data_IF_720007767068
#
_entry.id   IF_720007767068
#
_cell.length_a   1.000
_cell.length_b   1.000
_cell.length_c   1.000
_cell.angle_alpha   90.00
_cell.angle_beta   90.00
_cell.angle_gamma   90.00
#
_symmetry.space_group_name_H-M   'P 1'
#
loop_
_entity.id
_entity.type
_entity.pdbx_description
1 polymer ?
#
# COMPACT_ATOMS: atom_id res chain seq x y z
N UNK A 1 25.63 3.60 8.05
CA UNK A 1 24.66 5.41 7.92
C UNK A 1 24.24 5.33 7.42
N UNK A 2 22.75 4.89 7.38
CA UNK A 2 21.99 4.62 6.26
C UNK A 2 20.65 4.88 6.76
N UNK A 3 20.38 5.11 7.81
CA UNK A 3 18.45 5.54 8.77
C UNK A 3 18.26 6.68 8.38
N UNK A 4 19.57 7.68 8.84
CA UNK A 4 19.55 8.86 8.94
C UNK A 4 18.54 9.78 8.13
N UNK A 5 18.92 9.32 6.69
CA UNK A 5 18.75 10.25 5.50
C UNK A 5 16.84 9.72 4.96
N UNK A 6 16.19 9.25 5.90
CA UNK A 6 14.98 8.97 5.90
C UNK A 6 13.85 9.59 6.74
N UNK A 7 14.60 10.40 7.53
CA UNK A 7 13.68 10.84 8.96
C UNK A 7 12.67 11.91 8.53
N UNK A 8 12.79 12.19 7.01
CA UNK A 8 11.81 13.17 6.52
C UNK A 8 10.47 12.65 5.44
N UNK A 9 10.79 11.03 5.01
CA UNK A 9 10.23 10.11 4.23
C UNK A 9 8.98 9.68 5.04
N UNK A 10 9.23 9.38 6.27
CA UNK A 10 8.31 8.90 7.42
C UNK A 10 7.16 9.96 7.80
N UNK A 11 7.60 10.82 7.93
CA UNK A 11 6.45 12.12 8.67
C UNK A 11 6.25 12.29 7.43
N UNK A 12 6.39 12.75 5.89
CA UNK A 12 5.84 12.74 4.95
C UNK A 12 4.87 12.06 4.05
N UNK A 13 5.63 10.17 4.18
CA UNK A 13 4.37 9.48 3.62
C UNK A 13 3.18 9.50 4.89
N UNK A 14 3.68 9.43 6.17
CA UNK A 14 2.42 9.62 6.94
C UNK A 14 1.65 10.81 7.28
N UNK A 15 1.96 12.13 6.44
CA UNK A 15 1.48 13.07 6.38
C UNK A 15 0.29 12.88 5.13
N UNK A 16 1.16 12.11 3.76
CA UNK A 16 -0.24 11.86 2.43
C UNK A 16 -0.96 10.92 2.98
N UNK A 17 -0.58 9.94 3.88
CA UNK A 17 -1.33 8.70 4.33
C UNK A 17 -2.73 9.25 5.11
N UNK A 18 -2.49 10.43 6.06
CA UNK A 18 -3.33 10.81 6.49
C UNK A 18 -3.83 12.09 6.29
N UNK A 19 -3.56 12.55 4.80
CA UNK A 19 -4.23 13.61 3.80
C UNK A 19 -4.90 12.63 3.24
N UNK A 20 -4.50 11.48 2.42
CA UNK A 20 -5.49 10.56 1.78
C UNK A 20 -6.49 10.10 2.62
N UNK A 21 -6.31 9.52 4.08
CA UNK A 21 -7.71 9.12 4.46
C UNK A 21 -8.29 9.93 5.40
N UNK A 22 -7.91 11.47 5.31
CA UNK A 22 -8.90 12.54 5.31
C UNK A 22 -9.40 12.54 4.28
N UNK A 23 -8.78 12.75 3.08
CA UNK A 23 -10.12 12.85 1.65
C UNK A 23 -10.82 11.40 1.68
N UNK A 24 -10.67 10.56 1.73
CA UNK A 24 -11.66 9.39 2.44
C UNK A 24 -12.31 9.65 3.22
N UNK A 25 -12.02 10.20 4.41
CA UNK A 25 -12.86 9.93 5.32
C UNK A 25 -14.01 11.49 5.31
N UNK A 26 -13.49 12.48 4.98
CA UNK A 26 -14.22 13.92 4.04
C UNK A 26 -15.34 13.83 2.99
N UNK A 27 -14.82 12.44 2.77
CA UNK A 27 -16.23 12.10 1.29
C UNK A 27 -17.09 11.33 1.77
N UNK A 28 -17.47 11.42 2.67
CA UNK A 28 -18.68 10.64 3.02
C UNK A 28 -19.38 12.61 3.84
N UNK A 29 -18.31 13.47 3.56
CA UNK A 29 -19.28 14.68 4.66
C UNK A 29 -19.44 16.04 3.57
N UNK A 30 -18.55 15.93 2.60
CA UNK A 30 -18.93 17.20 1.95
C UNK A 30 -19.08 16.31 0.67
N UNK A 31 -20.03 16.90 0.25
CA UNK A 31 -20.90 16.52 -1.62
C UNK A 31 -19.13 17.08 -2.12
N UNK A 32 -18.37 16.34 -2.60
CA UNK A 32 -16.76 16.67 -3.34
C UNK A 32 -17.81 17.03 -4.44
N UNK A 33 -17.29 18.59 -4.40
CA UNK A 33 -18.02 19.54 -5.71
C UNK A 33 -16.74 18.59 -6.49
N UNK A 34 -17.47 18.29 -7.98
CA UNK A 34 -17.28 17.49 -8.49
C UNK A 34 -15.56 17.43 -8.86
N UNK A 35 -14.95 16.33 -9.13
CA UNK A 35 -13.45 16.81 -9.22
C UNK A 35 -13.65 17.37 -10.93
N UNK A 36 -14.60 17.15 -11.83
CA UNK A 36 -14.96 17.72 -12.76
C UNK A 36 -15.16 19.55 -12.83
N UNK A 37 -14.51 19.71 -11.63
CA UNK A 37 -14.38 21.43 -11.65
C UNK A 37 -13.13 22.32 -11.73
N UNK A 38 -12.14 21.16 -10.76
CA UNK A 38 -11.17 21.50 -10.89
C UNK A 38 -9.97 21.49 -12.31
N UNK A 39 -10.34 21.44 -13.38
CA UNK A 39 -10.04 21.69 -14.15
C UNK A 39 -10.88 20.83 -15.64
N UNK A 40 -11.64 21.43 -15.93
CA UNK A 40 -12.90 20.35 -16.63
C UNK A 40 -12.10 20.08 -18.22
N UNK A 41 -11.47 21.32 -19.08
CA UNK A 41 -10.56 20.63 -19.61
C UNK A 41 -9.70 19.90 -20.09
N UNK A 42 -9.04 19.23 -18.77
CA UNK A 42 -7.88 18.70 -18.30
C UNK A 42 -8.70 17.09 -18.10
N UNK A 43 -9.60 17.10 -17.79
CA UNK A 43 -10.20 16.12 -16.83
C UNK A 43 -11.38 15.17 -18.49
N UNK A 44 -11.49 16.20 -19.02
CA UNK A 44 -12.43 16.01 -20.00
C UNK A 44 -11.91 15.32 -21.56
N UNK A 45 -10.34 15.83 -21.51
CA UNK A 45 -9.06 15.42 -22.00
C UNK A 45 -8.82 13.91 -21.85
N UNK A 46 -8.83 14.07 -20.44
CA UNK A 46 -7.82 12.90 -19.90
C UNK A 46 -8.90 11.49 -19.86
N UNK A 47 -10.40 11.48 -19.29
CA UNK A 47 -11.07 10.63 -19.94
C UNK A 47 -11.05 10.68 -21.21
N UNK A 48 -10.98 11.79 -22.14
CA UNK A 48 -11.56 11.21 -23.54
C UNK A 48 -10.17 9.82 -23.78
N UNK A 49 -8.90 10.26 -23.75
CA UNK A 49 -7.96 9.81 -23.87
C UNK A 49 -7.84 8.45 -23.14
N UNK A 50 -7.78 8.43 -21.99
CA UNK A 50 -8.33 7.22 -21.33
C UNK A 50 -10.09 5.93 -21.93
N UNK A 51 -10.95 6.69 -22.65
CA UNK A 51 -11.66 6.32 -22.99
C UNK A 51 -11.50 5.45 -24.53
N UNK A 52 -10.70 6.50 -25.49
CA UNK A 52 -9.99 5.88 -26.52
C UNK A 52 -9.05 4.68 -26.05
N UNK A 53 -7.84 4.61 -25.40
CA UNK A 53 -7.05 3.54 -24.81
C UNK A 53 -7.77 2.46 -24.08
N UNK A 54 -9.17 2.67 -23.61
CA UNK A 54 -9.78 1.94 -23.25
C UNK A 54 -10.64 0.60 -24.05
N UNK A 55 -11.02 0.96 -25.52
CA UNK A 55 -12.05 0.32 -26.44
C UNK A 55 -10.79 -1.05 -27.29
N UNK A 56 -10.96 -1.79 -26.28
CA UNK A 56 -10.28 -3.53 -26.16
C UNK A 56 -11.23 -4.52 -26.26
N UNK A 57 -10.98 -5.44 -26.49
CA UNK A 57 -11.75 -7.19 -26.15
C UNK A 57 -11.11 -7.32 -24.57
N UNK A 58 -9.89 -6.80 -24.47
CA UNK A 58 -9.48 -7.42 -23.34
C UNK A 58 -9.58 -6.81 -22.26
N UNK A 59 -10.04 -5.65 -22.69
CA UNK A 59 -10.31 -4.32 -21.49
C UNK A 59 -11.58 -4.11 -20.85
N UNK A 60 -12.43 -5.04 -21.33
CA UNK A 60 -14.01 -5.35 -20.77
C UNK A 60 -13.51 -6.28 -19.55
N UNK A 61 -12.34 -6.97 -19.04
CA UNK A 61 -12.12 -7.81 -18.49
C UNK A 61 -11.99 -6.50 -17.41
N UNK A 62 -10.84 -5.85 -17.53
CA UNK A 62 -10.54 -4.77 -16.69
C UNK A 62 -11.41 -3.75 -16.58
N UNK A 63 -11.78 -3.51 -17.39
CA UNK A 63 -13.12 -2.63 -16.59
C UNK A 63 -14.52 -3.83 -15.86
N UNK A 64 -14.87 -4.65 -15.98
CA UNK A 64 -15.68 -5.04 -15.62
C UNK A 64 -15.05 -5.35 -14.00
N UNK A 65 -13.21 -6.05 -13.64
CA UNK A 65 -12.97 -5.54 -12.49
C UNK A 65 -13.31 -4.81 -11.90
N UNK A 66 -12.86 -3.22 -11.98
CA UNK A 66 -13.28 -2.07 -11.54
C UNK A 66 -14.67 -2.29 -10.70
N UNK A 67 -15.52 -2.44 -11.85
CA UNK A 67 -16.69 -1.90 -11.82
C UNK A 67 -17.41 -3.06 -10.38
N UNK A 68 -16.55 -4.31 -10.32
CA UNK A 68 -17.08 -5.06 -9.23
C UNK A 68 -16.31 -4.48 -7.95
N UNK A 69 -15.37 -4.24 -8.31
CA UNK A 69 -14.62 -3.16 -6.82
C UNK A 69 -15.44 -2.08 -6.66
N UNK A 70 -15.77 -1.15 -7.50
CA UNK A 70 -16.70 -0.01 -7.25
C UNK A 70 -18.04 -0.37 -6.76
N UNK A 71 -18.80 -1.29 -6.67
CA UNK A 71 -19.98 -1.70 -6.45
C UNK A 71 -20.55 -1.47 -5.17
N UNK A 72 -19.69 -1.00 -3.91
CA UNK A 72 -20.41 -0.76 -3.03
C UNK A 72 -19.70 0.92 -2.36
N UNK A 73 -19.26 1.46 -3.77
CA UNK A 73 -19.31 3.04 -3.31
C UNK A 73 -19.57 3.48 -4.43
N UNK A 74 -19.62 4.80 -3.97
CA UNK A 74 -20.69 6.23 -4.73
C UNK A 74 -19.40 6.33 -5.93
N UNK A 75 -18.33 5.93 -6.33
CA UNK A 75 -16.99 6.60 -6.95
C UNK A 75 -17.34 6.14 -8.53
N UNK A 76 -17.16 6.74 -9.58
CA UNK A 76 -17.07 6.48 -10.81
C UNK A 76 -15.91 5.92 -11.72
N UNK A 77 -15.47 5.25 -12.61
CA UNK A 77 -14.05 4.81 -13.27
C UNK A 77 -13.43 5.57 -13.27
N UNK A 78 -14.15 6.38 -13.33
CA UNK A 78 -13.20 7.97 -14.37
C UNK A 78 -12.83 8.64 -13.29
N UNK A 79 -13.46 8.70 -12.26
CA UNK A 79 -12.64 9.33 -10.88
C UNK A 79 -11.68 8.37 -9.90
N UNK A 80 -11.78 6.96 -10.33
CA UNK A 80 -11.14 6.14 -9.40
C UNK A 80 -9.40 6.58 -10.57
N UNK A 81 -9.61 6.33 -11.72
CA UNK A 81 -8.40 6.89 -12.71
C UNK A 81 -7.94 7.71 -12.32
N UNK A 82 -8.68 9.19 -12.20
CA UNK A 82 -8.06 10.70 -12.11
C UNK A 82 -7.49 10.38 -11.23
N UNK A 83 -8.06 9.52 -9.60
CA UNK A 83 -7.35 9.79 -8.33
C UNK A 83 -6.11 8.75 -8.40
N UNK A 84 -5.50 7.57 -9.46
CA UNK A 84 -4.94 7.09 -9.54
C UNK A 84 -3.42 7.97 -10.42
N UNK A 85 -4.10 8.60 -11.25
CA UNK A 85 -3.46 9.59 -12.33
C UNK A 85 -2.71 10.66 -11.37
N UNK A 86 -3.57 11.18 -10.22
CA UNK A 86 -3.16 12.30 -10.01
C UNK A 86 -1.65 11.94 -8.63
N UNK A 87 -2.13 10.63 -8.14
CA UNK A 87 -0.96 9.89 -6.89
C UNK A 87 0.00 9.51 -7.85
N UNK A 88 0.24 9.08 -9.32
CA UNK A 88 1.22 9.18 -9.60
C UNK A 88 2.20 9.84 -10.20
N UNK A 89 1.42 11.59 -10.32
CA UNK A 89 1.95 12.75 -10.65
C UNK A 89 2.81 13.27 -9.16
N UNK A 90 1.89 13.20 -8.44
CA UNK A 90 2.49 13.13 -7.19
C UNK A 90 3.37 12.57 -6.96
N UNK A 91 3.74 11.23 -6.79
CA UNK A 91 4.43 9.84 -6.12
C UNK A 91 6.10 10.70 -7.27
N UNK A 92 5.95 11.07 -8.41
CA UNK A 92 6.90 11.14 -8.86
C UNK A 92 7.75 12.83 -8.91
N UNK A 93 7.14 13.70 -8.42
CA UNK A 93 7.35 14.91 -8.22
C UNK A 93 7.81 14.29 -6.48
N UNK A 94 7.14 14.04 -5.80
CA UNK A 94 8.20 13.72 -4.51
C UNK A 94 9.91 12.85 -4.53
N UNK A 95 9.80 12.09 -5.76
CA UNK A 95 10.78 11.11 -5.66
C UNK A 95 11.78 12.06 -6.50
N UNK A 96 10.99 12.85 -7.13
CA UNK A 96 12.69 14.24 -7.54
C UNK A 96 12.70 14.52 -6.77
N UNK A 97 11.70 15.55 -5.85
CA UNK A 97 12.51 16.28 -4.81
C UNK A 97 13.05 15.59 -3.48
N UNK A 98 13.19 14.79 -3.44
CA UNK A 98 14.04 13.68 -2.68
C UNK A 98 15.11 13.30 -3.39
N UNK A 99 14.84 12.89 -4.24
CA UNK A 99 16.62 12.61 -4.99
C UNK A 99 16.87 14.20 -4.59
N UNK A 100 16.98 15.05 -5.43
CA UNK A 100 17.30 16.60 -5.28
C UNK A 100 17.74 16.77 -4.08
N UNK A 101 16.85 16.99 -2.98
CA UNK A 101 17.43 17.06 -1.47
C UNK A 101 18.58 16.00 -1.24
N UNK A 102 18.57 14.39 -1.51
CA UNK A 102 19.45 13.82 -1.26
C UNK A 102 21.07 14.18 -1.46
N UNK A 103 20.85 14.51 -2.84
CA UNK A 103 21.98 15.34 -4.15
C UNK A 103 22.71 16.20 -3.23
N UNK A 104 21.89 17.60 -2.57
CA UNK A 104 22.38 18.36 -2.16
C UNK A 104 22.87 18.13 -0.91
N UNK A 105 22.41 17.65 0.50
CA UNK A 105 22.99 16.95 1.24
C UNK A 105 24.23 16.67 1.12
N UNK A 106 24.35 15.16 0.24
CA UNK A 106 25.30 14.77 0.47
C UNK A 106 26.77 15.03 -0.41
N UNK A 107 26.09 16.24 -1.55
CA UNK A 107 27.27 17.18 -1.81
C UNK A 107 27.45 17.97 -1.09
N UNK A 108 27.24 18.47 -0.13
CA UNK A 108 27.80 19.50 0.93
C UNK A 108 28.02 18.54 1.77
N UNK A 109 27.93 17.73 2.43
CA UNK A 109 28.68 16.40 2.99
C UNK A 109 30.56 16.17 2.65
N UNK A 110 30.48 16.10 1.26
CA UNK A 110 31.27 15.75 0.53
C UNK A 110 32.32 16.50 0.03
N UNK A 111 31.83 17.77 0.12
CA UNK A 111 32.66 19.25 -0.53
C UNK A 111 32.99 19.36 1.01
N UNK A 112 31.82 19.64 2.28
CA UNK A 112 32.75 20.44 3.29
C UNK A 112 32.92 19.78 4.23
N UNK A 113 33.61 18.11 4.43
CA UNK A 113 34.09 17.67 5.22
C UNK A 113 35.91 17.54 5.10
N UNK A 114 36.32 17.73 5.83
CA UNK A 114 37.76 17.48 5.32
C UNK A 114 38.28 16.45 6.02
N UNK A 115 37.64 15.55 7.19
CA UNK A 115 37.33 14.05 7.52
C UNK A 115 37.09 13.08 6.66
N UNK A 116 36.63 13.68 5.49
CA UNK A 116 35.59 12.48 4.50
C UNK A 116 36.53 11.36 4.53
N UNK A 117 35.94 10.21 4.99
CA UNK A 117 36.45 8.55 4.65
C UNK A 117 38.13 8.61 5.06
N UNK A 118 38.35 8.79 6.61
CA UNK A 118 39.92 8.94 7.14
C UNK A 118 39.97 7.27 6.57
N UNK A 119 41.04 7.20 6.20
CA UNK A 119 42.02 6.17 6.15
C UNK A 119 43.15 5.84 7.36
N UNK A 120 42.73 4.84 7.84
CA UNK A 120 43.61 5.01 9.09
C UNK A 120 45.15 4.79 9.32
N UNK A 121 44.95 4.90 7.24
CA UNK A 121 46.39 4.26 7.40
C UNK A 121 47.73 5.65 7.32
N UNK A 122 46.87 6.57 7.27
CA UNK A 122 47.83 8.02 6.86
C UNK A 122 47.76 8.46 8.23
N UNK A 123 48.40 8.31 9.69
CA UNK A 123 48.51 9.04 10.99
C UNK A 123 49.31 10.44 10.44
N UNK A 124 48.55 11.28 9.87
CA UNK A 124 49.74 12.60 9.91
C UNK A 124 49.76 13.02 11.08
N UNK A 125 50.94 13.44 11.42
CA UNK A 125 50.93 14.80 12.61
C UNK A 125 50.50 15.94 12.45
N UNK A 126 48.93 16.22 12.81
CA UNK A 126 48.46 17.32 12.69
C UNK A 126 49.10 18.42 12.88
N UNK A 127 50.33 18.48 13.61
CA UNK A 127 51.27 19.85 13.91
C UNK A 127 51.15 20.90 13.36
N UNK A 128 50.97 21.22 12.31
CA UNK A 128 51.47 22.28 11.31
C UNK A 128 50.33 22.30 10.11
N UNK A 129 49.22 21.29 10.04
CA UNK A 129 48.12 21.72 8.27
C UNK A 129 47.34 22.43 9.17
N UNK A 130 47.34 23.54 7.56
CA UNK A 130 46.13 24.39 7.55
C UNK A 130 44.89 23.69 6.70
N UNK A 131 43.88 23.38 7.80
CA UNK A 131 43.03 22.21 7.32
C UNK A 131 41.98 23.01 6.30
N UNK A 132 41.65 24.61 6.24
CA UNK A 132 40.98 25.12 5.54
C UNK A 132 41.65 25.45 4.29
N UNK A 133 43.01 25.72 3.35
CA UNK A 133 43.84 25.57 2.54
C UNK A 133 43.96 24.13 2.24
N UNK A 134 43.91 22.80 2.70
CA UNK A 134 44.44 21.67 2.35
C UNK A 134 42.38 21.39 1.84
N UNK A 135 41.56 21.61 2.29
CA UNK A 135 40.24 21.63 1.88
C UNK A 135 39.74 22.01 0.26
N UNK A 136 40.81 23.32 0.65
CA UNK A 136 40.05 24.01 -0.56
C UNK A 136 41.30 23.25 -2.20
N UNK A 137 42.39 22.78 -1.40
CA UNK A 137 43.28 22.40 -2.67
C UNK A 137 42.46 21.11 -2.93
N UNK A 138 42.17 20.24 -2.34
CA UNK A 138 41.18 18.92 -2.49
C UNK A 138 39.69 19.10 -3.40
N UNK A 139 39.38 20.45 -3.05
CA UNK A 139 38.09 20.97 -3.61
C UNK A 139 38.15 21.29 -5.06
N UNK A 140 38.97 21.74 -4.80
CA UNK A 140 39.82 22.84 -6.83
C UNK A 140 40.47 21.38 -7.44
N UNK A 141 40.91 20.37 -6.74
CA UNK A 141 41.52 18.92 -7.21
C UNK A 141 40.20 18.32 -8.04
N UNK A 142 38.76 18.30 -7.15
CA UNK A 142 37.79 17.79 -7.54
C UNK A 142 36.82 18.32 -8.70
N UNK A 143 37.15 19.57 -8.18
CA UNK A 143 36.15 20.57 -9.34
C UNK A 143 37.02 20.46 -10.75
N UNK A 144 38.10 20.42 -10.46
CA UNK A 144 39.46 20.27 -12.33
C UNK A 144 38.77 18.57 -12.78
N UNK A 145 39.00 17.83 -12.06
CA UNK A 145 38.39 16.76 -12.03
C UNK A 145 36.93 16.22 -12.78
N UNK A 146 35.90 16.90 -12.41
CA UNK A 146 34.85 17.00 -12.67
C UNK A 146 34.28 17.83 -14.14
N UNK A 147 34.99 18.91 -14.12
CA UNK A 147 34.94 19.51 -15.33
C UNK A 147 35.91 18.98 -16.69
N UNK A 148 36.52 18.32 -16.21
CA UNK A 148 37.74 17.63 -17.40
C UNK A 148 36.79 16.00 -17.72
N UNK A 149 36.12 15.38 -16.75
CA UNK A 149 35.35 14.23 -17.02
C UNK A 149 34.01 13.91 -16.70
N UNK A 150 32.98 13.69 -17.90
CA UNK A 150 31.74 13.37 -17.16
C UNK A 150 31.69 12.05 -16.10
N UNK A 151 30.27 12.36 -15.67
CA UNK A 151 29.93 11.21 -14.38
C UNK A 151 29.92 10.09 -14.96
N UNK A 152 29.80 9.98 -16.31
CA UNK A 152 29.67 8.47 -16.77
C UNK A 152 31.11 7.59 -17.43
N UNK A 153 32.22 8.60 -17.68
CA UNK A 153 33.44 8.25 -17.89
C UNK A 153 33.97 8.10 -16.50
N UNK A 154 33.75 8.57 -15.56
CA UNK A 154 34.62 8.31 -14.16
C UNK A 154 34.13 7.17 -13.44
N UNK A 155 32.86 6.64 -14.19
CA UNK A 155 32.14 5.23 -13.70
C UNK A 155 33.27 4.34 -14.60
N UNK A 156 33.31 4.32 -15.66
CA UNK A 156 33.90 3.20 -16.85
C UNK A 156 35.41 3.36 -16.34
N UNK A 157 36.01 4.35 -15.55
CA UNK A 157 37.34 4.25 -15.29
C UNK A 157 37.64 3.47 -14.43
N UNK A 158 39.32 2.67 -14.00
CA UNK A 158 39.50 1.80 -13.29
C UNK A 158 40.27 2.60 -12.04
N UNK A 159 39.91 2.65 -10.78
CA UNK A 159 41.12 2.74 -9.50
C UNK A 159 42.32 3.63 -10.25
N UNK A 160 42.76 2.89 -10.65
CA UNK A 160 44.55 3.25 -11.34
C UNK A 160 44.67 4.61 -11.96
N UNK A 161 43.71 4.48 -13.54
CA UNK A 161 43.38 5.94 -14.10
C UNK A 161 42.91 7.04 -13.34
N UNK A 162 41.81 7.13 -12.66
CA UNK A 162 41.57 8.18 -11.54
C UNK A 162 42.36 8.65 -11.20
N UNK A 163 43.26 8.03 -10.23
CA UNK A 163 44.42 8.62 -9.27
C UNK A 163 45.43 8.86 -10.44
N UNK A 164 46.33 8.47 -11.74
CA UNK A 164 46.60 9.00 -12.62
C UNK A 164 46.28 10.32 -12.90
N UNK A 165 44.81 10.60 -13.45
CA UNK A 165 44.49 11.84 -13.65
C UNK A 165 44.53 12.70 -12.92
N UNK A 166 43.86 12.32 -11.31
CA UNK A 166 44.45 13.43 -10.26
C UNK A 166 45.77 13.84 -10.41
N UNK A 167 46.60 12.70 -10.13
CA UNK A 167 48.38 12.51 -10.21
C UNK A 167 48.84 13.77 -11.12
N UNK A 168 48.20 13.64 -12.19
CA UNK A 168 48.89 14.16 -13.81
C UNK A 168 48.50 15.85 -13.29
N UNK A 169 46.88 16.18 -12.77
CA UNK A 169 46.58 17.87 -12.44
C UNK A 169 47.18 18.31 -11.54
N UNK A 170 47.94 17.46 -10.22
CA UNK A 170 48.73 17.70 -9.33
C UNK A 170 50.13 18.45 -9.97
N UNK A 171 50.69 17.62 -10.58
CA UNK A 171 51.60 18.24 -11.37
C UNK A 171 51.76 18.85 -12.35
N UNK A 172 50.31 19.26 -12.98
CA UNK A 172 49.92 20.50 -14.22
C UNK A 172 50.15 21.54 -13.32
N UNK A 173 49.25 21.97 -12.54
CA UNK A 173 48.91 23.37 -11.19
C UNK A 173 50.07 23.52 -10.12
N UNK A 174 51.51 22.63 -10.38
CA UNK A 174 52.90 22.97 -9.17
C UNK A 174 52.13 23.20 -8.49
N UNK A 175 51.25 23.17 -7.76
CA UNK A 175 50.43 22.91 -6.73
C UNK A 175 51.76 22.43 -5.03
N UNK A 176 52.20 23.12 -4.44
CA UNK A 176 52.98 22.99 -3.06
C UNK A 176 51.68 22.60 -2.19
N UNK A 177 51.75 21.10 -1.78
CA UNK A 177 50.32 20.71 -1.36
C UNK A 177 50.48 20.39 0.48
N UNK A 178 49.88 20.92 1.16
CA UNK A 178 49.48 20.85 1.97
C UNK A 178 49.53 19.52 3.12
N UNK A 179 48.91 18.40 2.16
CA UNK A 179 48.93 17.25 2.89
C UNK A 179 49.82 16.17 1.38
N UNK A 180 50.29 15.27 1.67
CA UNK A 180 51.23 14.71 0.93
C UNK A 180 50.18 14.09 -0.01
N UNK A 181 50.90 13.94 -1.07
CA UNK A 181 50.22 13.99 -2.65
C UNK A 181 49.68 12.72 -2.79
N UNK A 182 50.06 10.95 -2.20
CA UNK A 182 49.57 10.16 -2.17
C UNK A 182 48.13 10.39 -1.18
N UNK A 183 48.00 10.94 -0.01
CA UNK A 183 46.53 10.96 0.69
C UNK A 183 45.74 12.02 0.06
N UNK A 184 46.12 13.30 -0.65
CA UNK A 184 45.32 13.74 -1.36
C UNK A 184 44.74 12.91 -2.68
N UNK A 185 45.82 12.70 -3.29
CA UNK A 185 45.22 11.10 -4.43
C UNK A 185 43.86 10.47 -3.66
N UNK A 186 44.07 9.99 -2.59
CA UNK A 186 43.22 8.85 -2.34
C UNK A 186 41.78 9.82 -1.65
N UNK A 187 41.92 10.47 -1.12
CA UNK A 187 40.89 11.50 -0.70
C UNK A 187 40.26 11.62 -1.90
N UNK A 188 40.80 12.68 -2.50
CA UNK A 188 39.93 13.72 -4.03
C UNK A 188 39.09 12.05 -4.88
N UNK A 189 39.55 11.07 -4.76
CA UNK A 189 39.13 9.63 -5.64
C UNK A 189 37.91 9.42 -5.11
N UNK A 190 37.98 9.03 -3.24
CA UNK A 190 37.13 8.70 -2.84
C UNK A 190 35.65 9.91 -3.02
N UNK A 191 36.35 11.08 -2.82
CA UNK A 191 35.28 12.06 -2.82
C UNK A 191 34.45 11.95 -4.71
N UNK A 192 35.23 11.59 -5.09
CA UNK A 192 34.94 11.46 -7.14
C UNK A 192 33.52 10.33 -7.16
N UNK A 193 34.53 9.19 -6.40
CA UNK A 193 33.45 8.25 -6.55
C UNK A 193 32.18 8.48 -5.72
N UNK A 194 32.48 8.53 -4.82
CA UNK A 194 31.17 9.01 -3.89
C UNK A 194 30.36 10.27 -4.38
N UNK A 195 31.08 10.80 -4.99
CA UNK A 195 29.91 11.74 -5.89
C UNK A 195 29.05 11.23 -6.72
N UNK A 196 30.21 10.53 -7.85
CA UNK A 196 28.88 9.78 -8.59
C UNK A 196 28.36 9.04 -8.36
N UNK A 197 27.98 7.70 -7.51
CA UNK A 197 27.65 6.97 -6.56
C UNK A 197 26.36 7.51 -5.81
N UNK A 198 26.36 9.01 -5.76
CA UNK A 198 25.69 9.67 -4.87
C UNK A 198 24.32 10.02 -6.35
N UNK A 199 24.84 10.55 -7.16
CA UNK A 199 23.76 10.36 -8.22
C UNK A 199 23.30 9.47 -8.86
N UNK A 200 23.75 8.76 -8.95
CA UNK A 200 23.27 7.19 -9.38
C UNK A 200 21.63 7.13 -9.12
N UNK A 201 20.58 6.85 -10.08
CA UNK A 201 19.49 6.30 -9.72
C UNK A 201 19.51 5.17 -9.89
N UNK A 202 18.82 4.43 -8.86
CA UNK A 202 18.38 3.37 -8.87
C UNK A 202 16.89 2.44 -9.33
N UNK A 203 17.11 2.71 -10.62
CA UNK A 203 16.12 2.18 -11.22
C UNK A 203 14.53 1.61 -10.59
N UNK A 204 15.54 0.17 -10.69
CA UNK A 204 14.72 -1.08 -9.85
C UNK A 204 13.92 -0.41 -8.86
N UNK A 205 15.03 0.46 -8.10
CA UNK A 205 13.96 0.59 -6.32
C UNK A 205 12.77 1.92 -6.45
N UNK A 206 12.95 2.65 -7.81
CA UNK A 206 12.11 3.91 -8.12
C UNK A 206 10.75 3.03 -8.97
N UNK A 207 11.15 2.20 -10.05
CA UNK A 207 9.87 1.38 -10.51
C UNK A 207 9.17 0.94 -9.49
N UNK A 208 9.68 0.29 -8.44
CA UNK A 208 8.85 -0.76 -7.38
C UNK A 208 7.93 0.55 -6.03
N UNK A 209 8.60 1.50 -6.38
CA UNK A 209 7.77 2.79 -5.27
C UNK A 209 6.62 3.51 -5.95
N UNK A 210 6.82 3.44 -7.36
CA UNK A 210 5.85 4.02 -8.06
C UNK A 210 4.56 2.58 -8.21
N UNK A 211 5.04 1.67 -8.63
CA UNK A 211 3.80 0.30 -8.79
C UNK A 211 3.05 0.17 -7.41
N UNK A 212 4.35 0.19 -6.31
CA UNK A 212 3.51 0.55 -4.85
C UNK A 212 2.65 1.52 -4.94
N UNK A 213 2.75 2.63 -5.05
CA UNK A 213 1.98 4.02 -4.68
C UNK A 213 0.73 3.80 -5.53
N UNK A 214 0.49 3.54 -7.00
CA UNK A 214 -0.22 3.16 -8.01
C UNK A 214 -1.63 2.34 -7.14
N UNK A 215 -0.90 1.34 -6.71
CA UNK A 215 -1.90 -0.09 -5.72
C UNK A 215 -2.66 0.65 -4.93
N UNK A 216 -2.22 1.93 -4.45
CA UNK A 216 -3.13 1.89 -2.96
C UNK A 216 -4.67 2.28 -2.99
N UNK A 217 -5.05 3.23 -3.83
CA UNK A 217 -6.50 3.19 -4.17
C UNK A 217 -7.36 2.03 -4.34
N UNK A 218 -6.68 0.57 -4.89
CA UNK A 218 -7.55 -0.64 -5.22
C UNK A 218 -7.23 -1.37 -3.81
N UNK A 219 -5.91 -1.29 -2.98
CA UNK A 219 -5.94 -1.90 -1.84
C UNK A 219 -7.28 -1.27 -0.93
N UNK A 220 -7.08 0.06 -0.90
CA UNK A 220 -7.87 0.79 -0.04
C UNK A 220 -9.52 0.34 -0.49
N UNK A 221 -9.41 0.12 -1.42
CA UNK A 221 -11.36 -0.50 -2.16
C UNK A 221 -11.87 -1.58 -1.87
N UNK A 222 -10.30 -2.49 -1.71
CA UNK A 222 -10.63 -4.23 -1.29
C UNK A 222 -10.92 -3.96 -0.13
N UNK A 223 -10.32 -3.44 1.09
CA UNK A 223 -10.51 -3.55 2.22
C UNK A 223 -11.80 -2.32 2.49
N UNK A 224 -12.36 -1.62 1.90
CA UNK A 224 -14.12 -0.77 2.22
C UNK A 224 -14.64 -1.82 1.56
N UNK A 225 -14.89 -2.26 0.55
CA UNK A 225 -15.19 -3.81 0.11
C UNK A 225 -15.64 -4.39 0.88
N UNK A 226 -14.46 -5.20 1.65
CA UNK A 226 -14.19 -6.53 2.66
C UNK A 226 -15.05 -6.06 3.88
N UNK A 227 -15.12 -4.83 4.52
CA UNK A 227 -15.88 -4.37 5.52
C UNK A 227 -16.98 -4.19 5.56
N UNK A 228 -17.69 -3.74 3.66
CA UNK A 228 -19.23 -3.53 3.10
C UNK A 228 -19.80 -4.57 3.37
N UNK A 229 -18.58 -5.57 2.55
CA UNK A 229 -19.89 -6.64 2.63
C UNK A 229 -20.13 -7.61 3.57
N UNK A 230 -19.03 -7.44 4.62
CA UNK A 230 -19.11 -7.77 6.22
C UNK A 230 -20.31 -6.78 7.12
N UNK A 231 -20.15 -5.61 6.86
CA UNK A 231 -21.57 -5.38 7.18
C UNK A 231 -22.77 -5.56 6.67
N UNK A 232 -22.76 -5.61 5.45
CA UNK A 232 -24.43 -6.11 4.41
C UNK A 232 -24.70 -7.80 5.20
N UNK A 233 -23.45 -8.38 5.39
CA UNK A 233 -23.88 -9.47 6.44
C UNK A 233 -24.47 -9.30 7.50
N UNK A 234 -23.74 -9.26 8.67
CA UNK A 234 -24.46 -7.81 9.97
C UNK A 234 -25.57 -7.86 9.87
N UNK A 235 -26.30 -6.98 9.04
CA UNK A 235 -27.59 -6.34 8.65
C UNK A 235 -28.52 -6.98 8.42
N UNK A 236 -27.63 -8.04 6.98
CA UNK A 236 -28.74 -9.52 6.57
C UNK A 236 -29.19 -10.05 8.23
N UNK A 237 -28.35 -10.37 8.77
CA UNK A 237 -28.72 -11.11 10.24
C UNK A 237 -29.78 -10.68 11.27
N UNK A 238 -29.25 -9.22 11.03
CA UNK A 238 -30.07 -7.64 11.61
C UNK A 238 -31.40 -8.12 11.35
N UNK A 239 -32.05 -7.85 10.20
CA UNK A 239 -33.35 -8.18 9.22
C UNK A 239 -33.63 -9.61 9.52
N UNK A 240 -32.77 -10.45 9.47
CA UNK A 240 -33.84 -11.60 9.86
C UNK A 240 -33.85 -11.96 11.37
N UNK A 241 -33.40 -11.15 12.91
CA UNK A 241 -33.63 -11.20 13.97
C UNK A 241 -34.84 -10.21 13.89
N UNK A 242 -35.36 -9.39 13.22
CA UNK A 242 -36.13 -8.63 12.67
C UNK A 242 -37.69 -9.22 13.32
N UNK A 243 -37.02 -10.09 11.70
CA UNK A 243 -38.63 -10.75 11.32
C UNK A 243 -39.19 -11.94 12.17
N UNK A 244 -37.91 -12.40 13.27
CA UNK A 244 -38.35 -13.15 14.71
C UNK A 244 -39.24 -12.27 15.23
N UNK A 245 -38.36 -10.93 15.64
CA UNK A 245 -39.07 -10.34 16.81
C UNK A 245 -40.59 -10.12 16.68
N UNK A 246 -40.38 -9.64 15.18
CA UNK A 246 -41.97 -8.61 15.13
C UNK A 246 -42.99 -9.84 14.61
N UNK A 247 -42.30 -11.12 14.39
CA UNK A 247 -43.54 -12.04 13.61
C UNK A 247 -43.50 -13.05 14.46
N UNK A 248 -43.29 -12.80 16.15
CA UNK A 248 -43.91 -13.70 16.90
C UNK A 248 -45.05 -13.31 17.96
N UNK A 249 -45.32 -11.77 17.29
CA UNK A 249 -46.30 -11.15 17.93
C UNK A 249 -47.23 -11.12 17.19
N UNK A 250 -48.74 -12.36 17.50
CA UNK A 250 -49.72 -11.96 16.54
C UNK A 250 -51.37 -11.20 16.74
N UNK A 251 -51.67 -10.48 16.06
CA UNK A 251 -51.49 -10.91 14.57
C UNK A 251 -50.73 -10.13 14.02
N UNK A 252 -49.74 -11.19 12.87
CA UNK A 252 -48.64 -9.60 11.91
C UNK A 252 -48.95 -9.82 10.83
N UNK A 253 -48.99 -8.31 10.60
CA UNK A 253 -48.89 -7.52 9.26
C UNK A 253 -47.81 -7.43 8.43
N UNK A 254 -47.61 -8.12 7.43
CA UNK A 254 -46.83 -7.97 6.47
C UNK A 254 -46.06 -7.15 6.01
N UNK A 255 -47.32 -5.67 5.32
CA UNK A 255 -46.68 -5.16 5.05
C UNK A 255 -46.21 -3.49 6.21
N UNK A 256 -46.39 -4.15 7.31
CA UNK A 256 -46.15 -3.10 8.17
C UNK A 256 -44.82 -3.78 8.94
N UNK A 257 -44.48 -5.01 8.92
CA UNK A 257 -43.24 -5.43 9.52
C UNK A 257 -41.76 -4.97 7.80
N UNK A 258 -42.49 -5.24 6.77
CA UNK A 258 -42.02 -4.34 5.84
C UNK A 258 -41.33 -3.33 5.60
N UNK A 259 -42.45 -2.03 6.55
CA UNK A 259 -41.93 -0.91 6.57
C UNK A 259 -40.85 -0.90 7.42
N UNK A 260 -41.04 -1.49 8.46
CA UNK A 260 -40.38 -1.72 9.63
C UNK A 260 -38.52 -2.05 9.39
N UNK A 261 -38.79 -3.26 8.38
CA UNK A 261 -37.55 -3.77 7.66
C UNK A 261 -36.65 -2.77 6.36
N UNK A 262 -37.36 -1.80 6.37
CA UNK A 262 -36.83 -0.64 5.00
C UNK A 262 -36.79 0.73 5.71
N UNK A 263 -37.52 0.73 7.56
CA UNK A 263 -36.50 1.85 8.17
C UNK A 263 -34.86 1.58 8.85
N UNK A 264 -35.31 0.31 9.41
CA UNK A 264 -34.24 -0.03 9.64
C UNK A 264 -33.05 -0.80 8.73
N UNK A 265 -33.10 -0.98 7.48
CA UNK A 265 -31.98 -1.28 6.59
C UNK A 265 -30.97 -0.20 6.19
N UNK A 266 -30.36 -0.83 5.74
CA UNK A 266 -29.31 0.45 4.90
C UNK A 266 -29.09 -0.18 3.43
N UNK A 267 -28.66 -1.43 3.63
CA UNK A 267 -27.63 -1.89 2.46
C UNK A 267 -29.12 -2.53 1.72
N UNK A 268 -30.00 -3.42 2.24
CA UNK A 268 -31.26 -3.92 1.81
C UNK A 268 -32.52 -2.96 0.89
N UNK A 269 -32.32 -1.19 1.98
CA UNK A 269 -33.34 -0.60 1.99
C UNK A 269 -34.08 0.00 0.22
N UNK A 270 -33.54 -0.02 -0.83
CA UNK A 270 -33.64 -0.01 -2.19
C UNK A 270 -34.22 -0.66 -2.72
N UNK A 271 -34.17 -2.37 -2.26
CA UNK A 271 -34.79 -3.57 -2.70
C UNK A 271 -36.05 -3.85 -1.62
N UNK A 272 -36.00 -3.57 -0.43
CA UNK A 272 -37.56 -4.00 0.34
C UNK A 272 -38.13 -2.48 -0.31
N UNK A 273 -38.12 -1.58 -0.16
CA UNK A 273 -38.80 -0.41 -0.75
C UNK A 273 -39.63 -0.78 -2.34
N UNK A 274 -38.48 -1.54 -3.26
CA UNK A 274 -39.31 -2.10 -4.49
C UNK A 274 -40.51 -2.79 -4.30
N UNK A 275 -39.71 -4.33 -3.40
CA UNK A 275 -40.52 -5.03 -3.17
C UNK A 275 -42.18 -4.78 -2.14
N UNK A 276 -41.96 -3.56 -1.41
CA UNK A 276 -43.26 -3.01 -1.41
C UNK A 276 -43.87 -2.40 -2.01
N UNK A 277 -43.29 -1.80 -3.06
CA UNK A 277 -43.83 -1.05 -4.28
C UNK A 277 -44.73 -1.89 -5.11
N UNK A 278 -44.69 -2.96 -5.23
CA UNK A 278 -44.75 -4.05 -6.29
C UNK A 278 -46.02 -4.62 -5.52
N UNK A 279 -45.80 -5.12 -4.15
CA UNK A 279 -46.72 -5.82 -3.25
C UNK A 279 -47.73 -4.77 -3.29
N UNK A 280 -47.87 -3.18 -3.35
CA UNK A 280 -48.81 -2.52 -3.55
C UNK A 280 -49.99 -2.39 -4.45
N UNK A 281 -49.07 -2.84 -5.87
CA UNK A 281 -49.31 -3.17 -7.06
C UNK A 281 -49.89 -4.10 -7.53
N UNK A 282 -51.27 -4.26 -6.91
CA UNK A 282 -51.92 -5.43 -6.76
C UNK A 282 -52.44 -6.41 -8.04
N UNK A 283 -51.62 -5.78 -9.59
CA UNK A 283 -51.42 -6.50 -10.79
C UNK A 283 -50.34 -7.30 -10.97
N UNK A 284 -49.33 -8.00 -10.20
CA UNK A 284 -48.31 -8.37 -10.50
C UNK A 284 -48.91 -9.43 -9.27
N UNK A 285 -48.30 -11.26 -9.73
CA UNK A 285 -48.39 -12.22 -8.73
C UNK A 285 -47.38 -12.28 -8.00
N UNK A 286 -47.63 -11.60 -6.62
CA UNK A 286 -46.44 -11.85 -5.31
C UNK A 286 -45.67 -12.73 -5.77
N UNK A 287 -45.52 -13.98 -6.55
CA UNK A 287 -44.53 -14.62 -6.74
C UNK A 287 -43.45 -14.34 -7.62
N UNK A 288 -44.19 -13.90 -8.45
CA UNK A 288 -42.91 -13.55 -9.81
C UNK A 288 -42.08 -12.62 -9.41
N UNK A 289 -42.60 -11.35 -8.19
CA UNK A 289 -41.35 -10.32 -7.78
C UNK A 289 -40.69 -11.13 -6.95
N UNK A 290 -40.55 -12.18 -6.18
CA UNK A 290 -39.65 -13.06 -5.37
C UNK A 290 -38.74 -13.91 -6.55
N UNK A 291 -39.26 -14.41 -7.60
CA UNK A 291 -38.61 -15.31 -8.56
C UNK A 291 -37.26 -14.14 -9.20
N UNK A 292 -37.66 -13.22 -9.93
CA UNK A 292 -36.55 -12.20 -10.24
C UNK A 292 -35.61 -11.90 -8.94
N UNK A 293 -35.75 -11.83 -7.98
CA UNK A 293 -34.84 -11.33 -6.72
C UNK A 293 -34.27 -13.03 -6.93
N UNK A 294 -34.89 -13.82 -6.80
CA UNK A 294 -33.81 -15.04 -6.13
C UNK A 294 -33.13 -15.32 -7.69
N UNK A 295 -33.52 -15.46 -8.83
CA UNK A 295 -32.36 -16.44 -9.99
C UNK A 295 -31.30 -14.69 -10.02
N UNK A 296 -31.45 -13.35 -10.06
CA UNK A 296 -30.64 -12.33 -10.22
C UNK A 296 -29.44 -12.66 -8.80
N UNK A 297 -30.08 -13.19 -7.74
CA UNK A 297 -28.63 -13.01 -6.61
C UNK A 297 -28.23 -14.28 -6.60
N UNK A 298 -26.22 -13.73 -7.07
CA UNK A 298 -25.40 -14.71 -6.65
C UNK A 298 -24.88 -15.18 -5.02
N UNK A 299 -25.62 -14.47 -4.03
CA UNK A 299 -25.06 -14.67 -2.93
C UNK A 299 -26.13 -15.68 -1.88
N UNK A 300 -26.27 -17.08 -1.70
CA UNK A 300 -26.89 -17.54 -1.31
C UNK A 300 -27.24 -17.41 0.08
N UNK A 301 -26.75 -16.71 0.96
CA UNK A 301 -27.30 -16.24 2.33
C UNK A 301 -28.31 -14.96 1.88
N UNK A 302 -28.48 -14.50 0.41
CA UNK A 302 -29.70 -13.20 0.05
C UNK A 302 -30.66 -14.03 -0.66
N UNK A 303 -29.99 -15.02 -1.55
CA UNK A 303 -31.05 -15.82 -1.94
C UNK A 303 -32.23 -16.36 -0.45
N UNK A 304 -31.34 -16.99 -0.11
CA UNK A 304 -32.19 -17.87 0.85
C UNK A 304 -33.36 -16.47 2.03
N UNK A 305 -32.75 -15.76 2.01
CA UNK A 305 -33.38 -14.39 2.44
C UNK A 305 -34.77 -14.02 1.76
N UNK A 306 -35.19 -13.86 0.74
CA UNK A 306 -35.63 -13.38 -0.11
C UNK A 306 -36.69 -14.70 -0.23
N UNK A 307 -36.55 -15.93 -0.33
CA UNK A 307 -37.01 -17.36 -0.23
C UNK A 307 -37.91 -17.07 1.14
N UNK A 308 -37.20 -16.22 1.66
CA UNK A 308 -38.40 -16.74 3.82
C UNK A 308 -39.54 -15.01 3.81
N UNK A 309 -38.63 -14.36 2.88
CA UNK A 309 -39.44 -13.15 2.38
C UNK A 309 -41.37 -13.40 1.40
N UNK A 310 -40.61 -14.63 0.30
CA UNK A 310 -41.52 -14.98 -0.31
C UNK A 310 -42.57 -15.70 0.69
N UNK A 311 -41.65 -16.83 1.45
CA UNK A 311 -42.66 -18.06 2.39
C UNK A 311 -43.66 -16.66 3.75
N UNK A 312 -43.12 -16.29 3.79
CA UNK A 312 -43.92 -14.79 4.49
C UNK A 312 -45.00 -14.07 4.41
N UNK A 313 -45.14 -13.70 2.84
CA UNK A 313 -45.83 -12.80 2.26
C UNK A 313 -47.05 -14.12 1.48
N UNK A 314 -46.55 -14.98 0.82
CA UNK A 314 -47.45 -15.99 0.19
C UNK A 314 -47.75 -17.31 0.54
N UNK A 315 -47.15 -17.54 1.95
CA UNK A 315 -47.63 -18.48 2.35
C UNK A 315 -48.20 -19.29 3.92
N UNK A 316 -47.01 -19.00 4.63
CA UNK A 316 -47.73 -18.98 6.33
C UNK A 316 -46.12 -18.23 6.77
N UNK A 317 -46.79 -16.94 7.32
CA UNK A 317 -45.81 -16.21 7.90
C UNK A 317 -44.98 -16.93 9.45
N UNK A 318 -45.88 -18.16 10.36
CA UNK A 318 -45.47 -18.78 11.61
C UNK A 318 -44.35 -19.86 10.89
N UNK A 319 -44.62 -20.58 9.95
CA UNK A 319 -43.58 -21.49 9.14
C UNK A 319 -42.54 -20.71 8.85
N UNK A 320 -42.42 -19.29 8.29
CA UNK A 320 -41.42 -18.50 7.71
C UNK A 320 -40.35 -18.31 9.00
N UNK A 321 -41.25 -18.06 9.61
CA UNK A 321 -40.18 -17.56 11.50
C UNK A 321 -39.80 -18.39 11.91
N UNK A 322 -40.56 -19.97 11.92
CA UNK A 322 -39.95 -21.27 12.49
C UNK A 322 -38.89 -21.90 11.33
N UNK A 323 -38.40 -21.30 10.53
CA UNK A 323 -37.92 -21.85 9.18
C UNK A 323 -36.26 -20.61 9.46
N UNK A 324 -36.36 -19.42 9.47
CA UNK A 324 -35.81 -18.39 10.73
C UNK A 324 -34.98 -19.14 11.38
N UNK A 325 -35.53 -19.23 12.53
CA UNK A 325 -35.41 -19.70 13.99
C UNK A 325 -34.13 -20.81 13.93
N UNK A 326 -34.73 -21.80 13.56
CA UNK A 326 -34.09 -23.12 13.12
C UNK A 326 -32.67 -22.55 12.57
N UNK A 327 -32.31 -21.66 11.20
CA UNK A 327 -31.42 -21.22 10.89
C UNK A 327 -30.01 -20.97 11.68
N UNK A 328 -30.83 -19.94 12.60
CA UNK A 328 -29.79 -19.20 13.49
C UNK A 328 -29.65 -20.10 14.41
N UNK A 329 -30.10 -21.13 15.10
CA UNK A 329 -29.68 -22.26 15.59
C UNK A 329 -28.28 -23.15 15.13
N UNK A 330 -28.53 -23.44 13.45
CA UNK A 330 -27.66 -23.93 13.06
C UNK A 330 -26.09 -23.18 12.68
N UNK A 331 -26.38 -21.49 12.24
CA UNK A 331 -25.55 -20.85 12.36
C UNK A 331 -24.65 -20.71 13.42
N UNK A 332 -25.38 -20.45 14.84
CA UNK A 332 -24.74 -20.20 16.12
C UNK A 332 -23.72 -21.32 16.39
N UNK A 333 -24.27 -23.06 15.93
CA UNK A 333 -23.69 -23.76 16.13
C UNK A 333 -22.37 -24.14 14.99
N UNK A 334 -22.62 -23.43 13.97
CA UNK A 334 -21.40 -23.31 13.05
C UNK A 334 -20.37 -22.45 13.17
N UNK A 335 -20.84 -21.28 13.83
CA UNK A 335 -20.09 -20.27 14.54
C UNK A 335 -19.20 -20.78 15.60
N UNK A 336 -19.30 -21.80 16.45
CA UNK A 336 -18.93 -21.90 17.62
C UNK A 336 -18.06 -23.08 17.29
N UNK A 337 -17.85 -23.78 16.37
CA UNK A 337 -17.43 -24.97 15.51
C UNK A 337 -16.35 -24.40 15.24
N UNK A 338 -16.58 -23.06 14.43
CA UNK A 338 -15.28 -22.19 13.63
C UNK A 338 -13.96 -21.82 14.40
N UNK A 339 -15.26 -20.91 15.26
CA UNK A 339 -14.36 -20.65 16.74
C UNK A 339 -12.98 -21.53 16.89
N UNK A 340 -13.74 -22.87 17.61
CA UNK A 340 -13.15 -23.70 17.66
C UNK A 340 -11.58 -24.48 16.85
N UNK A 341 -12.39 -24.45 16.06
CA UNK A 341 -11.17 -24.72 15.12
C UNK A 341 -9.80 -23.77 14.76
N UNK A 342 -10.48 -22.86 15.13
CA UNK A 342 -9.71 -21.32 14.75
C UNK A 342 -8.37 -21.35 15.70
N UNK A 343 -8.90 -21.61 16.98
CA UNK A 343 -7.91 -22.13 18.36
C UNK A 343 -7.10 -22.81 18.30
N UNK A 344 -7.76 -24.02 17.92
CA UNK A 344 -6.93 -25.42 17.39
C UNK A 344 -5.96 -25.17 16.67
N UNK A 345 -5.67 -24.25 15.48
CA UNK A 345 -5.14 -24.01 14.62
C UNK A 345 -4.04 -23.12 14.92
N UNK A 346 -4.48 -22.01 15.77
CA UNK A 346 -3.20 -21.12 16.52
C UNK A 346 -2.41 -21.83 17.90
N UNK A 347 -3.13 -22.97 18.07
CA UNK A 347 -2.65 -23.47 19.44
C UNK A 347 -1.80 -24.35 18.52
N UNK A 348 -1.76 -25.23 17.68
CA UNK A 348 -1.13 -25.68 16.73
C UNK A 348 0.12 -25.38 15.97
N UNK A 349 0.00 -23.42 15.91
CA UNK A 349 1.29 -23.12 14.97
C UNK A 349 1.38 -22.83 16.47
N UNK A 350 1.57 -22.14 17.64
CA UNK A 350 1.66 -21.97 18.54
C UNK A 350 3.05 -22.72 19.31
N UNK A 351 2.57 -24.02 19.24
CA UNK A 351 3.59 -25.35 19.58
C UNK A 351 4.55 -25.63 18.77
N UNK A 352 4.14 -25.41 17.47
CA UNK A 352 5.08 -25.38 16.29
C UNK A 352 6.22 -24.68 16.37
N UNK A 353 5.80 -23.33 16.60
CA UNK A 353 6.93 -22.60 16.55
C UNK A 353 7.79 -22.39 18.54
N UNK A 354 7.34 -22.59 19.22
CA UNK A 354 7.92 -22.91 20.29
C UNK A 354 9.09 -23.80 20.26
N UNK A 355 8.37 -25.13 19.48
CA UNK A 355 9.14 -26.56 19.57
C UNK A 355 10.58 -25.91 18.46
N UNK A 356 9.78 -24.90 16.92
CA UNK A 356 11.17 -24.35 16.90
C UNK A 356 12.01 -23.62 17.01
N UNK A 357 11.33 -22.40 18.19
CA UNK A 357 12.52 -21.43 19.54
C UNK A 357 13.69 -22.70 19.98
N UNK A 358 12.87 -23.39 20.50
CA UNK A 358 13.83 -24.77 21.29
C UNK A 358 14.85 -25.59 20.44
N UNK A 359 14.62 -25.42 19.37
CA UNK A 359 15.53 -26.06 18.61
C UNK A 359 16.29 -25.17 18.10
N UNK A 360 16.10 -24.09 17.86
CA UNK A 360 17.15 -23.19 17.39
C UNK A 360 17.93 -23.04 18.39
N UNK A 361 17.60 -22.37 19.75
CA UNK A 361 18.03 -22.23 21.47
C UNK A 361 19.23 -23.67 21.56
N UNK A 362 18.59 -24.74 21.38
CA UNK A 362 19.74 -25.89 21.48
C UNK A 362 20.64 -26.64 20.72
N UNK A 363 20.81 -25.79 19.38
CA UNK A 363 21.89 -25.69 17.78
C UNK A 363 22.35 -24.76 18.66
N UNK A 364 22.32 -23.71 19.30
CA UNK A 364 22.85 -22.48 19.68
C UNK A 364 24.02 -22.78 20.68
N UNK A 365 23.48 -23.74 21.66
CA UNK A 365 24.04 -23.93 22.97
C UNK A 365 25.04 -25.32 22.51
N UNK A 366 24.95 -25.95 21.08
CA UNK A 366 25.41 -27.40 20.94
C UNK A 366 26.77 -26.76 20.15
N UNK A 367 26.30 -25.41 19.25
CA UNK A 367 27.59 -25.05 18.73
C UNK A 367 28.98 -24.52 19.06
N UNK A 368 28.98 -24.37 20.47
CA UNK A 368 30.34 -24.09 21.12
C UNK A 368 30.89 -24.58 21.36
N UNK A 369 30.13 -26.49 21.75
CA UNK A 369 30.12 -27.69 22.26
C UNK A 369 31.29 -28.67 20.93
N UNK A 370 30.82 -27.95 19.89
CA UNK A 370 30.94 -28.89 18.36
C UNK A 370 32.36 -28.22 18.13
N UNK A 371 32.79 -26.84 18.79
CA UNK A 371 33.74 -25.99 17.81
C UNK A 371 34.86 -26.06 19.66
N UNK A 372 34.30 -26.55 20.87
CA UNK A 372 34.99 -27.28 21.90
C UNK A 372 35.61 -28.94 21.33
N UNK A 373 34.78 -29.38 20.24
CA UNK A 373 35.12 -30.68 20.13
C UNK A 373 35.84 -30.71 18.88
N UNK A 374 37.31 -30.13 19.12
CA UNK A 374 38.16 -30.30 17.90
C UNK A 374 38.81 -31.26 18.05
N UNK A 375 37.88 -32.46 16.95
CA UNK A 375 38.84 -33.74 16.43
C UNK A 375 40.34 -33.78 16.04
N UNK A 376 40.69 -32.84 16.06
CA UNK A 376 42.51 -32.19 15.91
C UNK A 376 43.34 -33.22 16.91
N UNK A 377 42.53 -33.86 17.85
CA UNK A 377 43.45 -34.40 19.02
C UNK A 377 43.06 -36.03 18.52
N UNK A 378 42.42 -36.60 17.45
CA UNK A 378 42.61 -37.80 17.05
C UNK A 378 43.28 -38.17 15.74
N UNK A 379 43.85 -37.37 15.01
CA UNK A 379 44.59 -37.69 14.15
C UNK A 379 45.98 -37.69 13.99
#
# INVERSE_FOLDING_TARGET
MELYSYYFVLPLTFTFVLVVAYLFSKARRFKIKKISDINRNFYEKYCDCITRIFKGKNLVRINQFYIQQLRFTKINLADLLAIKAIILIITIVLILSIRETNIDIITKKIIGTFEYKYDAVYEYSRKNVDIEKALNQEITLLDTLLSTKTIGEIRELSKGEIKAAIRAHIKSLALEMEIPEITAINKVYHRAIDYVLAREINAKRVILIIIFCYSIPEIALFIFNFFSVKNAKKELRFLKRLIILNGSIEPVNFMELLSILISKSKYYSVTLKEIQKLNYKNSIDSKVIYLDLVSNCKDIDVKLFYEKLDQANNYNFSQAIKNIKSEFYIEKRRDIRAVKKQMELINAIGIIGCFLIIAIMTMYMLVPWLFAYDMSQFV
#
